data_IF_163783644579
#
_entry.id   IF_163783644579
#
_cell.length_a   1.000
_cell.length_b   1.000
_cell.length_c   1.000
_cell.angle_alpha   90.00
_cell.angle_beta   90.00
_cell.angle_gamma   90.00
#
_symmetry.space_group_name_H-M   'P 1'
#
loop_
_entity.id
_entity.type
_entity.pdbx_description
1 polymer ?
#
# COMPACT_ATOMS: atom_id res chain seq x y z
N UNK A 1 3.90 -8.85 8.19
CA UNK A 1 3.52 -7.82 7.89
C UNK A 1 3.40 -7.55 6.57
N UNK A 2 4.82 -7.88 5.70
CA UNK A 2 5.00 -7.68 4.68
C UNK A 2 4.17 -7.86 3.34
N UNK A 3 3.96 -9.39 3.68
CA UNK A 3 3.22 -10.12 2.83
C UNK A 3 1.31 -9.67 2.49
N UNK A 4 0.94 -9.23 4.16
CA UNK A 4 -0.20 -8.78 3.86
C UNK A 4 -0.03 -7.01 3.24
N UNK A 5 0.45 -6.44 3.51
CA UNK A 5 0.80 -4.86 2.23
C UNK A 5 0.76 -4.94 1.16
N UNK A 6 1.17 -6.60 0.53
CA UNK A 6 1.81 -6.84 -1.12
C UNK A 6 0.51 -7.03 -1.36
N UNK A 7 -0.59 -8.20 -0.37
CA UNK A 7 -1.63 -8.66 -0.87
C UNK A 7 -3.08 -7.73 -0.99
N UNK A 8 -3.18 -6.62 0.34
CA UNK A 8 -3.99 -5.36 0.19
C UNK A 8 -3.44 -4.18 -0.88
N UNK A 9 -2.46 -4.08 -1.52
CA UNK A 9 -2.09 -3.21 -2.72
C UNK A 9 -2.22 -3.72 -3.86
N UNK A 10 -2.22 -5.37 -4.00
CA UNK A 10 -2.26 -6.14 -4.72
C UNK A 10 -4.12 -5.62 -5.36
N UNK A 11 -4.45 -5.99 -4.46
CA UNK A 11 -6.25 -5.92 -4.58
C UNK A 11 -6.85 -4.73 -4.85
N UNK A 12 -6.42 -3.49 -3.92
CA UNK A 12 -6.54 -2.37 -4.43
C UNK A 12 -6.03 -1.67 -6.04
N UNK A 13 -5.30 -2.05 -6.58
CA UNK A 13 -4.78 -1.85 -7.79
C UNK A 13 -5.56 -3.06 -8.68
N UNK A 14 -6.01 -3.85 -8.47
CA UNK A 14 -6.41 -5.39 -9.23
C UNK A 14 -5.26 -5.84 -10.16
N UNK A 15 -4.19 -5.87 -9.38
CA UNK A 15 -3.13 -6.19 -10.16
C UNK A 15 -2.20 -7.82 -8.82
N UNK A 16 -1.59 -8.48 -9.64
CA UNK A 16 -1.15 -9.58 -9.35
C UNK A 16 0.11 -8.77 -8.04
N UNK A 17 0.54 -9.66 -6.87
CA UNK A 17 0.95 -9.40 -5.99
C UNK A 17 2.81 -8.73 -6.67
N UNK A 18 3.55 -10.20 -7.10
CA UNK A 18 4.18 -10.02 -8.07
C UNK A 18 4.81 -8.63 -8.85
N UNK A 19 3.57 -8.27 -9.72
CA UNK A 19 3.36 -6.42 -10.21
C UNK A 19 3.51 -5.38 -9.15
N UNK A 20 2.64 -5.58 -7.98
CA UNK A 20 3.22 -3.96 -7.32
C UNK A 20 4.17 -4.43 -6.31
N UNK A 21 4.99 -5.81 -6.27
CA UNK A 21 6.04 -5.64 -5.20
C UNK A 21 7.29 -5.27 -6.20
N UNK A 22 7.22 -4.93 -7.54
CA UNK A 22 7.79 -4.04 -8.64
C UNK A 22 8.42 -2.55 -8.44
N UNK A 23 6.69 -2.36 -9.06
CA UNK A 23 6.12 -1.05 -8.96
C UNK A 23 6.28 -0.04 -7.64
N UNK A 24 5.74 -0.73 -6.88
CA UNK A 24 5.43 -0.24 -5.28
C UNK A 24 6.37 -0.45 -4.33
N UNK A 25 7.60 -0.96 -4.04
CA UNK A 25 8.60 -1.04 -3.70
C UNK A 25 8.72 -0.38 -2.14
N UNK A 26 9.23 0.92 -2.16
CA UNK A 26 8.91 2.56 -1.58
C UNK A 26 7.86 2.26 -0.56
N UNK A 27 6.42 2.05 -1.78
CA UNK A 27 5.20 2.04 -0.41
C UNK A 27 5.04 1.09 0.24
N UNK A 28 4.98 -0.13 -0.16
CA UNK A 28 5.37 -1.39 0.53
C UNK A 28 6.25 -1.48 1.97
N UNK A 29 7.60 -0.84 1.64
CA UNK A 29 8.31 -0.77 2.92
C UNK A 29 7.73 0.19 3.76
N UNK A 30 7.40 1.24 3.35
CA UNK A 30 6.99 2.15 4.23
C UNK A 30 5.40 1.71 5.13
N UNK A 31 4.66 0.63 4.51
CA UNK A 31 3.18 0.33 5.02
C UNK A 31 3.38 -0.92 6.06
N UNK A 32 4.79 -1.15 5.28
CA UNK A 32 5.95 -2.42 6.87
C UNK A 32 6.15 -2.18 7.83
N UNK A 33 6.66 -0.98 7.44
CA UNK A 33 7.56 -0.19 8.81
C UNK A 33 6.54 0.77 9.67
N UNK A 34 5.48 1.12 9.12
CA UNK A 34 4.11 2.16 10.04
C UNK A 34 3.03 1.45 9.70
N UNK A 35 2.86 -0.05 10.90
CA UNK A 35 1.97 -0.58 11.04
C UNK A 35 -0.04 0.71 11.18
N UNK A 36 0.52 1.32 11.47
CA UNK A 36 -0.59 2.23 11.78
C UNK A 36 -1.40 2.86 10.60
N UNK A 37 -0.44 3.23 9.82
CA UNK A 37 -1.06 4.11 8.41
C UNK A 37 -1.26 2.89 7.71
N UNK A 38 -0.60 1.73 7.81
CA UNK A 38 -1.72 0.52 6.90
C UNK A 38 -2.76 -0.16 7.29
N UNK A 39 -3.53 0.36 9.13
CA UNK A 39 -4.64 -0.14 9.41
C UNK A 39 -5.79 1.29 8.95
N UNK A 40 -4.66 1.69 8.89
CA UNK A 40 -5.93 2.90 7.80
C UNK A 40 -5.99 2.61 6.57
N UNK A 41 -4.69 2.57 5.51
CA UNK A 41 -4.92 1.77 4.34
C UNK A 41 -6.01 0.88 4.19
N UNK A 42 -5.60 -0.27 4.91
CA UNK A 42 -6.79 -1.29 4.77
C UNK A 42 -8.04 -1.24 4.78
N UNK A 43 -8.30 -0.47 6.27
CA UNK A 43 -9.70 -0.26 6.24
C UNK A 43 -10.29 1.02 5.32
N UNK A 44 -9.36 1.53 4.68
CA UNK A 44 -10.01 2.56 4.28
C UNK A 44 -10.60 2.48 2.98
N UNK A 45 -11.99 3.43 2.73
CA UNK A 45 -12.26 3.56 1.39
C UNK A 45 -11.08 4.13 -0.12
N UNK A 46 -11.98 3.63 -1.03
CA UNK A 46 -11.10 3.63 -2.60
C UNK A 46 -10.70 5.56 -2.15
N UNK A 47 -11.22 6.66 -2.01
CA UNK A 47 -10.24 7.77 -1.59
C UNK A 47 -9.32 7.96 -0.44
N UNK A 48 -9.53 7.23 0.65
CA UNK A 48 -8.42 7.43 1.76
C UNK A 48 -7.24 6.33 1.31
N UNK A 49 -7.93 5.37 0.45
CA UNK A 49 -6.69 4.30 0.13
C UNK A 49 -5.41 5.20 -0.99
N UNK A 50 -6.37 5.99 -1.70
CA UNK A 50 -5.27 6.64 -2.58
C UNK A 50 -4.49 7.63 -2.22
N UNK A 51 -5.62 8.64 -0.72
CA UNK A 51 -4.87 9.43 -0.81
C UNK A 51 -3.36 8.90 0.67
N UNK A 52 -3.43 7.92 1.08
CA UNK A 52 -2.46 7.30 1.51
C UNK A 52 -1.29 6.53 0.57
N UNK A 53 -1.83 5.90 -0.21
CA UNK A 53 -1.03 5.49 -1.56
C UNK A 53 0.13 6.74 -1.72
N UNK A 54 -0.92 7.73 -2.31
CA UNK A 54 -0.10 9.07 -3.06
C UNK A 54 1.08 9.84 -2.33
N UNK A 55 0.61 9.79 -0.55
CA UNK A 55 1.18 10.36 0.29
C UNK A 55 2.73 9.70 -0.07
N UNK A 56 2.65 8.39 0.03
CA UNK A 56 4.11 8.03 0.54
C UNK A 56 4.70 7.42 -0.84
N UNK A 57 4.22 7.47 -2.07
CA UNK A 57 4.50 6.94 -3.34
C UNK A 57 4.82 8.57 -4.02
N UNK A 58 4.44 9.65 -4.05
CA UNK A 58 4.89 10.68 -4.58
C UNK A 58 5.56 12.11 -3.52
N UNK A 59 5.25 12.02 -2.51
CA UNK A 59 5.20 13.35 -1.49
C UNK A 59 6.46 12.82 -0.71
N UNK A 60 6.12 11.95 0.16
CA UNK A 60 7.77 11.49 0.87
C UNK A 60 9.39 11.16 -0.12
#
# INVERSE_FOLDING_TARGET
MREAVLHHLATYFEAFPYQVEFFDKKVIDHLTLNPGQFEVFKKGDMAEKWIVYRSIKYLV
#
